data_IF_644119411986
#
_entry.id   IF_644119411986
#
_cell.length_a   1.000
_cell.length_b   1.000
_cell.length_c   1.000
_cell.angle_alpha   90.00
_cell.angle_beta   90.00
_cell.angle_gamma   90.00
#
_symmetry.space_group_name_H-M   'P 1'
#
loop_
_entity.id
_entity.type
_entity.pdbx_description
1 polymer ?
#
# COMPACT_ATOMS: atom_id res chain seq x y z
N UNK A 1 11.71 2.82 -9.94
CA UNK A 1 11.26 4.56 -9.40
C UNK A 1 9.50 4.65 -9.99
N UNK A 2 8.95 4.99 -9.17
CA UNK A 2 7.31 5.24 -9.74
C UNK A 2 6.80 6.62 -9.81
N UNK A 3 5.95 6.65 -10.13
CA UNK A 3 5.53 8.52 -10.98
C UNK A 3 5.51 9.03 -9.65
N UNK A 4 4.65 9.05 -8.53
CA UNK A 4 4.33 9.45 -7.46
C UNK A 4 4.70 9.11 -6.26
N UNK A 5 5.08 10.09 -5.15
CA UNK A 5 5.59 9.83 -3.61
C UNK A 5 4.29 9.66 -2.82
N UNK A 6 3.84 8.61 -2.64
CA UNK A 6 2.09 8.33 -2.00
C UNK A 6 2.44 7.21 -0.78
N UNK A 7 2.14 7.06 0.27
CA UNK A 7 1.46 5.99 1.39
C UNK A 7 0.55 6.04 1.85
N UNK A 8 -0.49 4.59 1.55
CA UNK A 8 -2.07 4.99 1.82
C UNK A 8 -2.04 3.30 2.36
N UNK A 9 -3.32 3.27 3.13
CA UNK A 9 -4.02 1.59 3.20
C UNK A 9 -5.23 2.09 2.37
N UNK A 10 -5.89 1.09 1.48
CA UNK A 10 -7.01 0.87 1.09
C UNK A 10 -7.79 -0.28 1.45
N UNK A 11 -9.10 0.02 2.29
CA UNK A 11 -10.24 -1.35 2.33
C UNK A 11 -11.29 -1.11 1.49
N UNK A 12 -10.73 -2.36 0.21
CA UNK A 12 -12.08 -2.18 -0.75
C UNK A 12 -13.31 -3.41 0.00
N UNK A 13 -14.46 -2.93 0.12
CA UNK A 13 -15.20 -3.88 0.21
C UNK A 13 -16.36 -4.43 -0.96
N UNK A 14 -17.01 -5.43 -0.89
CA UNK A 14 -17.76 -6.37 -2.04
C UNK A 14 -18.53 -5.85 -2.92
N UNK A 15 -18.98 -4.46 -1.73
CA UNK A 15 -20.04 -3.70 -3.35
C UNK A 15 -19.06 -2.21 -4.06
N UNK A 16 -17.48 -2.34 -3.78
CA UNK A 16 -16.53 -1.84 -4.59
C UNK A 16 -17.05 -0.21 -3.90
N UNK A 17 -16.88 -0.33 -2.83
CA UNK A 17 -16.98 0.72 -1.14
C UNK A 17 -15.50 1.04 -0.98
N UNK A 18 -14.66 2.10 -0.82
CA UNK A 18 -13.51 1.98 -0.48
C UNK A 18 -13.44 3.04 0.98
N UNK A 19 -12.85 2.85 2.07
CA UNK A 19 -12.51 3.74 2.62
C UNK A 19 -10.59 3.25 3.18
N UNK A 20 -10.24 4.94 1.83
CA UNK A 20 -8.58 5.05 2.44
C UNK A 20 -8.17 5.48 2.93
N UNK A 21 -6.90 5.41 3.69
CA UNK A 21 -6.42 6.08 5.08
C UNK A 21 -5.07 6.38 4.16
N UNK A 22 -5.09 7.73 3.93
CA UNK A 22 -3.85 8.37 2.93
C UNK A 22 -3.08 8.95 3.83
N UNK A 23 -1.85 8.16 3.98
CA UNK A 23 -0.98 8.87 5.14
C UNK A 23 0.16 10.20 4.49
N UNK A 24 0.85 10.12 3.32
CA UNK A 24 1.20 11.14 3.13
C UNK A 24 1.01 11.37 1.46
N UNK A 25 1.69 12.38 0.76
CA UNK A 25 1.77 12.34 -1.16
C UNK A 25 -0.01 12.84 -1.62
N UNK A 26 0.27 12.52 -2.90
CA UNK A 26 -1.39 12.77 -3.40
C UNK A 26 -2.36 11.58 -3.44
N UNK A 27 -3.57 12.35 -3.43
CA UNK A 27 -4.22 11.55 -3.49
C UNK A 27 -5.71 11.45 -4.17
N UNK A 28 -6.49 10.90 -4.25
CA UNK A 28 -7.69 11.04 -5.00
C UNK A 28 -8.33 12.59 -4.97
N UNK A 29 -9.08 12.70 -6.31
CA UNK A 29 -9.90 13.65 -6.16
C UNK A 29 -8.95 15.47 -6.12
N UNK A 30 -7.98 15.06 -5.91
CA UNK A 30 -6.72 16.32 -5.80
C UNK A 30 -6.75 16.49 -4.03
N UNK A 31 -6.98 15.78 -3.31
CA UNK A 31 -6.98 15.22 -1.86
C UNK A 31 -5.25 15.43 -1.90
N UNK A 32 -4.56 15.62 -0.95
CA UNK A 32 -2.81 15.60 -0.38
C UNK A 32 -2.74 15.60 1.00
N UNK A 33 -1.47 14.90 1.71
CA UNK A 33 -1.26 14.57 2.50
C UNK A 33 -2.07 13.80 3.45
N UNK A 34 -2.21 14.02 4.44
CA UNK A 34 -3.23 12.88 5.95
C UNK A 34 -4.43 13.29 5.62
N UNK A 35 -4.92 12.42 5.54
CA UNK A 35 -6.99 12.14 5.30
C UNK A 35 -7.50 10.91 4.87
N UNK A 36 -8.33 10.45 5.68
CA UNK A 36 -9.32 9.38 5.73
C UNK A 36 -10.50 10.04 4.70
N UNK A 37 -10.87 9.36 3.44
CA UNK A 37 -12.03 8.86 2.49
C UNK A 37 -12.81 8.10 2.67
N UNK A 38 -13.90 8.03 2.88
CA UNK A 38 -15.14 7.25 3.10
C UNK A 38 -16.00 7.26 1.78
N UNK A 39 -16.02 6.38 0.56
CA UNK A 39 -16.82 6.70 -0.43
C UNK A 39 -18.35 7.04 -0.09
N UNK A 40 -19.40 7.12 -0.52
CA UNK A 40 -20.71 8.36 -0.43
C UNK A 40 -21.54 7.49 0.12
N UNK A 41 -21.65 6.09 -0.12
CA UNK A 41 -22.59 4.99 0.63
C UNK A 41 -22.27 4.56 1.82
N UNK A 42 -20.65 4.70 2.32
CA UNK A 42 -20.04 3.93 3.80
C UNK A 42 -20.80 5.01 4.73
N UNK A 43 -21.19 4.61 5.63
CA UNK A 43 -21.41 5.21 6.91
C UNK A 43 -20.75 6.56 6.92
N UNK A 44 -20.78 7.23 7.60
CA UNK A 44 -20.44 8.40 8.62
C UNK A 44 -19.46 8.32 9.40
N UNK A 45 -18.50 8.20 9.60
CA UNK A 45 -17.24 8.23 10.54
C UNK A 45 -16.83 9.34 11.71
N UNK A 46 -16.32 9.06 12.95
CA UNK A 46 -16.31 9.68 14.07
C UNK A 46 -15.02 10.52 13.59
N UNK A 47 -14.39 11.85 12.89
CA UNK A 47 -13.36 11.90 12.92
C UNK A 47 -12.30 12.32 14.18
N UNK A 48 -11.49 12.02 14.20
CA UNK A 48 -10.20 12.64 15.32
C UNK A 48 -10.61 13.88 16.03
N UNK A 49 -9.91 14.46 17.19
CA UNK A 49 -9.78 15.88 17.39
C UNK A 49 -8.90 16.15 16.65
N UNK A 50 -9.77 18.20 16.75
CA UNK A 50 -9.10 18.62 15.68
C UNK A 50 -8.56 18.20 14.17
N UNK A 51 -9.37 17.47 13.51
CA UNK A 51 -9.59 17.11 12.40
C UNK A 51 -10.52 18.03 11.70
N UNK A 52 -10.47 18.18 10.37
CA UNK A 52 -11.60 19.09 9.48
C UNK A 52 -12.26 17.95 8.83
N UNK A 53 -13.69 17.83 8.51
CA UNK A 53 -14.26 16.94 7.55
C UNK A 53 -14.84 17.98 6.94
N UNK A 54 -14.66 17.20 5.45
CA UNK A 54 -14.72 18.01 4.29
C UNK A 54 -15.88 16.97 3.25
N UNK A 55 -16.52 17.46 2.36
CA UNK A 55 -17.48 16.72 1.15
C UNK A 55 -16.57 16.68 -0.39
N UNK A 56 -16.27 15.44 -0.72
CA UNK A 56 -15.82 16.34 -2.08
C UNK A 56 -17.12 16.25 -3.26
N UNK A 57 -17.11 16.25 -4.62
CA UNK A 57 -18.08 16.66 -5.33
C UNK A 57 -18.95 15.61 -5.61
N UNK A 58 -18.56 14.46 -5.52
CA UNK A 58 -19.17 13.09 -5.60
C UNK A 58 -19.61 12.52 -3.93
N UNK A 59 -19.63 13.41 -3.15
CA UNK A 59 -20.52 13.28 -2.28
C UNK A 59 -19.37 12.18 -0.71
N UNK A 60 -18.92 12.13 -1.22
CA UNK A 60 -17.68 10.95 -0.12
C UNK A 60 -17.22 11.84 0.90
N UNK A 61 -17.11 11.42 1.90
CA UNK A 61 -16.81 11.87 2.81
C UNK A 61 -15.18 12.15 3.49
N UNK A 62 -14.61 13.05 3.73
CA UNK A 62 -13.02 13.25 3.97
C UNK A 62 -12.98 13.86 4.88
N UNK A 63 -11.84 13.18 5.96
CA UNK A 63 -11.49 13.94 7.02
C UNK A 63 -10.24 14.11 7.06
N UNK A 64 -9.62 15.64 6.89
CA UNK A 64 -7.92 15.82 7.24
C UNK A 64 -7.69 15.93 8.65
N UNK A 65 -6.59 15.41 8.47
CA UNK A 65 -5.24 15.66 9.52
C UNK A 65 -4.91 17.52 9.52
N UNK A 66 -4.89 18.10 10.49
CA UNK A 66 -4.49 18.67 10.62
C UNK A 66 -2.31 19.28 10.16
N UNK A 67 -1.42 20.09 10.14
CA UNK A 67 -0.26 19.98 9.55
C UNK A 67 0.27 18.58 10.36
N UNK A 68 0.54 17.65 9.54
CA UNK A 68 0.85 16.44 10.31
C UNK A 68 2.45 16.50 10.76
N UNK A 69 2.53 16.17 12.35
CA UNK A 69 3.63 16.46 12.96
C UNK A 69 5.24 15.44 12.21
N UNK A 70 6.18 15.80 12.60
CA UNK A 70 7.08 15.38 11.91
C UNK A 70 7.57 13.51 13.03
N UNK A 71 7.44 12.86 11.91
CA UNK A 71 7.71 11.42 12.46
C UNK A 71 8.56 10.97 14.01
N UNK A 72 9.59 11.99 13.82
CA UNK A 72 10.38 11.60 14.68
C UNK A 72 10.30 12.43 16.02
N UNK A 73 9.51 13.71 15.59
CA UNK A 73 9.82 14.87 16.64
C UNK A 73 8.50 14.05 17.85
N UNK A 74 7.52 12.91 17.37
CA UNK A 74 6.80 12.35 17.80
C UNK A 74 7.04 10.89 18.47
N UNK A 75 8.29 10.12 17.79
CA UNK A 75 8.85 9.29 18.39
C UNK A 75 9.82 9.58 19.59
N UNK A 76 10.45 10.93 19.01
CA UNK A 76 11.65 11.40 20.38
C UNK A 76 11.04 11.48 21.63
N UNK A 77 9.91 11.81 21.61
CA UNK A 77 8.60 12.68 22.46
C UNK A 77 7.94 11.34 23.59
N UNK A 78 7.76 10.25 22.43
CA UNK A 78 7.08 9.06 23.03
C UNK A 78 8.09 8.34 24.28
N UNK A 79 9.16 8.30 23.42
CA UNK A 79 10.59 7.93 23.75
C UNK A 79 10.73 8.14 25.59
N UNK A 80 10.50 9.30 25.26
CA UNK A 80 11.08 10.84 26.70
C UNK A 80 9.85 10.44 27.58
N UNK A 81 8.77 10.21 27.12
CA UNK A 81 7.90 10.00 28.08
C UNK A 81 7.25 8.63 28.60
N UNK A 82 8.01 7.98 28.13
CA UNK A 82 8.29 6.11 28.00
C UNK A 82 6.65 5.45 27.25
N UNK A 83 6.32 6.27 26.39
CA UNK A 83 5.14 5.28 25.71
C UNK A 83 5.92 4.57 24.63
N UNK A 84 5.36 3.66 25.01
CA UNK A 84 5.73 2.18 24.03
C UNK A 84 5.08 1.61 22.72
N UNK A 85 4.02 2.52 22.52
CA UNK A 85 2.57 2.15 22.09
C UNK A 85 3.76 2.59 20.02
N UNK A 86 4.45 3.32 19.95
CA UNK A 86 5.04 3.57 18.78
C UNK A 86 6.66 2.73 18.70
N UNK A 87 6.77 1.89 19.37
CA UNK A 87 8.22 1.10 19.19
C UNK A 87 7.91 -0.05 18.78
N UNK A 88 8.14 -1.01 18.15
CA UNK A 88 8.06 -1.75 17.05
C UNK A 88 8.76 -3.17 18.56
N UNK A 89 8.02 -3.81 19.01
CA UNK A 89 8.51 -5.23 19.87
C UNK A 89 9.56 -6.47 19.52
N UNK A 90 9.96 -6.79 20.63
CA UNK A 90 10.80 -8.28 19.68
C UNK A 90 10.37 -9.29 19.45
N UNK A 91 9.24 -9.38 19.64
CA UNK A 91 8.15 -10.34 18.84
C UNK A 91 7.32 -10.13 17.58
N UNK A 92 6.99 -8.97 17.17
CA UNK A 92 6.87 -7.71 16.13
C UNK A 92 7.79 -8.16 15.10
N UNK A 93 9.32 -8.15 15.72
CA UNK A 93 10.15 -8.38 14.57
C UNK A 93 10.55 -9.98 14.47
N UNK A 94 10.37 -10.68 14.98
CA UNK A 94 10.60 -11.98 14.71
C UNK A 94 9.32 -12.46 13.81
N UNK A 95 8.33 -11.88 14.34
CA UNK A 95 7.11 -12.24 13.39
C UNK A 95 7.15 -11.97 12.02
N UNK A 96 7.75 -10.60 11.97
CA UNK A 96 7.40 -10.25 10.62
C UNK A 96 9.02 -10.81 9.77
N UNK A 97 9.85 -11.14 10.01
CA UNK A 97 11.22 -11.87 9.92
C UNK A 97 10.07 -13.65 9.35
N UNK A 98 9.88 -14.38 9.81
CA UNK A 98 8.91 -15.67 9.67
C UNK A 98 8.25 -15.17 8.53
N UNK A 99 7.16 -14.56 8.31
CA UNK A 99 6.51 -13.81 7.00
C UNK A 99 7.09 -14.16 5.73
N UNK A 100 8.25 -13.24 6.12
CA UNK A 100 9.49 -12.56 4.88
C UNK A 100 10.28 -13.09 4.60
N UNK A 101 10.57 -14.38 5.63
CA UNK A 101 12.49 -14.89 5.54
C UNK A 101 11.72 -15.52 4.26
N UNK A 102 10.86 -16.57 4.11
CA UNK A 102 10.96 -18.05 3.15
C UNK A 102 10.64 -16.84 1.24
N UNK A 103 10.59 -15.56 1.07
CA UNK A 103 10.01 -14.55 0.17
C UNK A 103 12.04 -14.07 -0.25
N UNK A 104 12.40 -13.44 0.93
CA UNK A 104 13.77 -13.24 0.60
C UNK A 104 14.99 -14.30 0.28
N UNK A 105 14.65 -15.79 0.63
CA UNK A 105 15.38 -16.62 0.61
C UNK A 105 15.39 -17.17 -1.08
N UNK A 106 13.99 -16.71 -1.34
CA UNK A 106 13.72 -17.26 -2.59
C UNK A 106 14.48 -16.36 -4.02
N UNK A 107 14.47 -15.10 -3.20
CA UNK A 107 15.10 -13.91 -4.33
C UNK A 107 16.32 -13.98 -4.20
N UNK A 108 17.57 -14.69 -2.86
CA UNK A 108 18.84 -15.16 -2.87
C UNK A 108 19.55 -16.17 -3.23
N UNK A 109 17.95 -17.04 -3.27
CA UNK A 109 18.57 -17.97 -4.41
C UNK A 109 18.14 -17.72 -5.99
N UNK A 110 17.93 -16.91 -6.48
CA UNK A 110 17.97 -16.51 -8.01
C UNK A 110 19.44 -15.98 -8.73
N UNK A 111 20.09 -15.41 -7.67
CA UNK A 111 21.14 -14.81 -7.29
C UNK A 111 21.92 -15.89 -7.29
N UNK A 112 22.18 -17.25 -6.94
CA UNK A 112 22.80 -18.65 -7.30
C UNK A 112 21.93 -19.69 -8.56
N UNK A 113 21.51 -18.87 -9.29
CA UNK A 113 20.92 -19.52 -10.39
C UNK A 113 20.12 -20.77 -10.15
N UNK A 114 18.59 -21.00 -9.01
CA UNK A 114 18.04 -21.83 -8.61
C UNK A 114 16.24 -21.27 -8.39
N UNK A 115 16.78 -19.96 -8.63
CA UNK A 115 15.04 -19.14 -7.87
C UNK A 115 14.16 -19.23 -9.30
N UNK A 116 13.10 -19.06 -8.79
CA UNK A 116 11.65 -18.76 -9.46
C UNK A 116 10.91 -17.55 -9.18
N UNK A 117 11.40 -16.60 -9.12
CA UNK A 117 10.81 -15.47 -8.84
C UNK A 117 10.85 -14.35 -10.68
N UNK A 118 10.07 -13.75 -11.06
CA UNK A 118 10.51 -12.96 -12.00
C UNK A 118 10.51 -11.57 -12.03
N UNK A 119 12.06 -11.12 -11.97
CA UNK A 119 11.89 -9.60 -11.90
C UNK A 119 11.45 -8.85 -13.22
N UNK A 120 10.34 -7.94 -13.15
CA UNK A 120 9.55 -7.25 -14.16
C UNK A 120 10.42 -5.72 -14.23
N UNK A 121 11.40 -5.72 -15.39
CA UNK A 121 12.20 -4.14 -15.44
C UNK A 121 11.01 -3.08 -15.95
N UNK A 122 10.57 -2.10 -15.95
CA UNK A 122 9.43 -0.94 -15.70
C UNK A 122 10.59 0.27 -15.76
N UNK A 123 9.97 1.44 -16.15
CA UNK A 123 10.35 2.84 -16.89
C UNK A 123 10.45 3.80 -15.61
N UNK A 124 11.60 4.41 -15.20
CA UNK A 124 11.11 5.39 -14.39
C UNK A 124 10.12 6.20 -14.39
N UNK A 125 9.19 6.31 -13.35
CA UNK A 125 7.80 7.55 -13.64
C UNK A 125 6.59 6.11 -13.83
N UNK A 126 6.83 5.21 -13.69
CA UNK A 126 5.59 4.27 -14.45
C UNK A 126 4.66 4.07 -13.31
N UNK A 127 3.17 4.30 -13.39
CA UNK A 127 2.93 4.50 -12.14
C UNK A 127 1.87 3.04 -11.96
N UNK A 128 1.56 2.36 -10.69
CA UNK A 128 1.43 0.91 -10.36
C UNK A 128 0.22 0.27 -11.39
N UNK A 129 -0.48 1.33 -11.55
CA UNK A 129 -1.75 0.84 -12.17
C UNK A 129 -1.25 -0.08 -13.84
N UNK A 130 -0.56 0.64 -13.82
CA UNK A 130 0.05 0.10 -15.47
C UNK A 130 1.24 -1.02 -15.31
N UNK A 131 1.83 -1.77 -14.29
CA UNK A 131 2.51 -2.63 -14.23
C UNK A 131 1.94 -4.07 -14.38
N UNK A 132 0.61 -4.56 -13.98
CA UNK A 132 0.02 -5.63 -14.64
C UNK A 132 0.27 -6.28 -15.94
N UNK A 133 0.52 -4.66 -16.98
CA UNK A 133 0.41 -4.84 -18.41
C UNK A 133 1.89 -5.15 -19.44
N UNK A 134 2.64 -5.21 -17.86
CA UNK A 134 3.86 -5.38 -18.33
C UNK A 134 4.47 -6.63 -18.03
N UNK A 135 3.46 -7.27 -17.23
CA UNK A 135 3.53 -9.13 -16.78
C UNK A 135 3.51 -9.75 -18.33
N UNK A 136 4.60 -10.45 -18.45
CA UNK A 136 4.55 -11.41 -19.64
C UNK A 136 3.37 -12.46 -20.13
N UNK A 137 2.71 -12.50 -20.95
CA UNK A 137 1.12 -13.02 -20.82
C UNK A 137 1.98 -14.28 -21.25
N UNK A 138 0.78 -14.96 -20.09
CA UNK A 138 1.42 -16.99 -20.31
C UNK A 138 0.82 -17.09 -22.12
N UNK A 139 1.72 -17.80 -22.71
CA UNK A 139 1.59 -18.36 -23.95
C UNK A 139 0.90 -19.57 -23.60
N UNK A 140 -0.53 -19.76 -23.57
CA UNK A 140 -0.76 -21.05 -23.88
C UNK A 140 -0.40 -21.69 -24.82
N UNK A 141 0.12 -22.88 -24.39
CA UNK A 141 1.24 -23.96 -25.12
C UNK A 141 -0.29 -24.85 -25.45
N UNK A 142 -0.51 -24.38 -27.13
CA UNK A 142 -1.50 -25.01 -27.74
C UNK A 142 -1.02 -26.63 -27.93
N UNK A 143 -1.26 -27.78 -26.97
CA UNK A 143 -1.36 -29.03 -27.55
C UNK A 143 -1.78 -29.21 -28.41
N UNK A 144 -1.11 -29.25 -29.45
CA UNK A 144 -1.69 -29.88 -30.87
C UNK A 144 -1.18 -30.84 -30.99
N UNK A 145 -2.57 -31.81 -30.59
CA UNK A 145 -2.02 -33.39 -30.54
C UNK A 145 -1.92 -34.02 -31.61
N UNK A 146 -0.40 -34.46 -31.45
CA UNK A 146 0.26 -35.54 -32.61
C UNK A 146 -0.61 -36.38 -32.37
N UNK A 147 -1.41 -37.02 -33.71
CA UNK A 147 -2.11 -38.20 -33.52
C UNK A 147 -1.27 -39.16 -33.97
N UNK A 148 -0.61 -40.39 -33.13
CA UNK A 148 -0.27 -41.59 -33.96
C UNK A 148 -1.12 -42.11 -34.91
N UNK A 149 -0.78 -42.13 -36.30
CA UNK A 149 -0.94 -43.50 -37.19
C UNK A 149 -1.39 -43.32 -38.14
#
# INVERSE_FOLDING_TARGET
>A
ALAERRAYTEIEFHNEQRLVFNLQGPGEYGLTGSYVLATSSLATFTMPRNWKMSTTPEGHKVAHAPETPNAYEVLLRAGLEGEREHFVQLEEVLSAWYVWDPVVKSVDNIATAKGHVNWVNYPPGTRVADLPSLLPKKVKKSNSSRTPK
#
